data_IF_685414684078
#
_entry.id   IF_685414684078
#
_cell.length_a   1.000
_cell.length_b   1.000
_cell.length_c   1.000
_cell.angle_alpha   90.00
_cell.angle_beta   90.00
_cell.angle_gamma   90.00
#
_symmetry.space_group_name_H-M   'P 1'
#
loop_
_entity.id
_entity.type
_entity.pdbx_description
1 polymer ?
#
# COMPACT_ATOMS: atom_id res chain seq x y z
N UNK A 1 -42.88 35.22 13.33
CA UNK A 1 -42.19 33.67 12.47
C UNK A 1 -40.67 33.91 12.09
N UNK A 2 -40.35 33.69 12.98
CA UNK A 2 -38.99 33.69 12.82
C UNK A 2 -38.64 32.35 11.96
N UNK A 3 -37.88 32.75 11.13
CA UNK A 3 -36.84 31.45 10.02
C UNK A 3 -35.83 31.06 10.86
N UNK A 4 -35.98 29.94 11.27
CA UNK A 4 -34.84 29.55 12.03
C UNK A 4 -34.28 28.55 10.78
N UNK A 5 -33.29 29.04 9.86
CA UNK A 5 -32.35 28.85 8.64
C UNK A 5 -31.35 27.78 9.59
N UNK A 6 -31.39 26.45 9.65
CA UNK A 6 -30.00 25.60 10.00
C UNK A 6 -29.50 25.25 8.59
N UNK A 7 -28.03 26.32 8.91
CA UNK A 7 -27.03 26.22 8.31
C UNK A 7 -26.22 24.52 8.46
N UNK A 8 -26.59 23.75 7.72
CA UNK A 8 -26.26 22.09 7.75
C UNK A 8 -25.08 22.63 6.89
N UNK A 9 -23.91 22.76 7.84
CA UNK A 9 -22.43 22.84 7.19
C UNK A 9 -22.20 21.43 6.81
N UNK A 10 -22.41 20.87 5.10
CA UNK A 10 -21.71 20.09 4.83
C UNK A 10 -20.40 19.81 5.00
N UNK A 11 -19.87 19.13 5.88
CA UNK A 11 -18.37 18.57 5.81
C UNK A 11 -18.23 17.45 4.54
N UNK A 12 -17.43 17.98 3.68
CA UNK A 12 -17.58 16.82 2.63
C UNK A 12 -16.86 15.43 3.41
N UNK A 13 -16.97 14.20 3.47
CA UNK A 13 -16.67 13.11 3.98
C UNK A 13 -15.17 13.04 3.93
N UNK A 14 -14.36 12.43 4.84
CA UNK A 14 -13.18 12.21 4.81
C UNK A 14 -13.05 11.19 3.10
N UNK A 15 -13.53 10.67 3.15
CA UNK A 15 -13.72 10.04 1.84
C UNK A 15 -13.95 10.39 0.31
N UNK A 16 -14.73 11.43 0.75
CA UNK A 16 -15.15 12.21 -0.58
C UNK A 16 -13.95 13.17 -1.04
N UNK A 17 -13.54 13.74 0.42
CA UNK A 17 -12.30 14.39 -0.19
C UNK A 17 -10.97 14.04 -0.81
N UNK A 18 -10.83 12.88 -0.36
CA UNK A 18 -9.39 12.00 -0.75
C UNK A 18 -9.72 11.46 -2.44
N UNK A 19 -10.78 10.74 -2.25
CA UNK A 19 -11.41 9.88 -3.27
C UNK A 19 -12.01 10.69 -4.71
N UNK A 20 -12.47 12.08 -4.93
CA UNK A 20 -13.29 12.79 -5.92
C UNK A 20 -12.20 13.89 -5.58
N UNK A 21 -11.41 13.74 -5.05
CA UNK A 21 -10.38 15.36 -5.27
C UNK A 21 -9.71 15.40 -7.03
N UNK A 22 -9.59 16.31 -7.11
CA UNK A 22 -9.05 16.85 -8.75
C UNK A 22 -8.27 17.80 -8.57
N UNK A 23 -7.45 18.00 -7.42
CA UNK A 23 -6.12 19.16 -7.38
C UNK A 23 -5.17 17.98 -7.18
N UNK A 24 -3.93 18.25 -8.32
CA UNK A 24 -2.85 17.40 -8.02
C UNK A 24 -2.11 17.10 -7.10
N UNK A 25 -2.17 17.93 -5.83
CA UNK A 25 -1.70 17.94 -5.07
C UNK A 25 -1.98 16.76 -3.40
N UNK A 26 -3.16 16.89 -3.97
CA UNK A 26 -4.06 15.18 -2.95
C UNK A 26 -3.85 14.41 -3.73
N UNK A 27 -3.87 14.61 -5.45
CA UNK A 27 -4.12 12.92 -5.84
C UNK A 27 -2.42 12.58 -5.82
N UNK A 28 -1.15 13.77 -5.67
CA UNK A 28 0.29 13.59 -5.47
C UNK A 28 0.72 12.71 -3.88
N UNK A 29 -0.02 13.05 -3.25
CA UNK A 29 -0.29 13.00 -1.43
C UNK A 29 -0.92 11.29 -1.43
N UNK A 30 -1.84 11.15 -2.40
CA UNK A 30 -2.31 9.67 -2.21
C UNK A 30 -1.40 8.00 -2.96
N UNK A 31 -0.63 8.72 -4.45
CA UNK A 31 0.64 8.17 -4.76
C UNK A 31 1.42 7.95 -3.61
N UNK A 32 1.82 9.01 -3.19
CA UNK A 32 2.82 8.88 -2.25
C UNK A 32 2.78 7.99 -1.25
N UNK A 33 1.46 8.19 -0.59
CA UNK A 33 1.10 7.43 0.48
C UNK A 33 1.15 5.90 0.04
N UNK A 34 0.56 5.67 -0.77
CA UNK A 34 0.63 4.04 -1.86
C UNK A 34 1.82 3.40 -1.47
N UNK A 35 2.67 4.34 -2.79
CA UNK A 35 4.22 4.16 -3.17
C UNK A 35 5.13 3.94 -1.51
N UNK A 36 4.81 4.81 -0.53
CA UNK A 36 5.25 4.41 0.94
C UNK A 36 5.05 3.02 1.39
N UNK A 37 3.70 2.62 1.57
CA UNK A 37 3.23 1.33 1.84
C UNK A 37 3.40 0.31 0.94
N UNK A 38 3.14 0.61 -0.07
CA UNK A 38 3.93 -0.75 -1.02
C UNK A 38 5.23 -0.88 -1.17
N UNK A 39 6.13 0.26 -0.63
CA UNK A 39 7.85 -0.17 -0.87
C UNK A 39 8.43 -0.83 0.61
N UNK A 40 7.34 -0.43 1.77
CA UNK A 40 7.66 -1.25 3.14
C UNK A 40 7.70 -2.42 2.79
N UNK A 41 6.32 -3.05 2.16
CA UNK A 41 5.78 -4.63 1.57
C UNK A 41 6.72 -5.27 1.20
N UNK A 42 7.21 -4.35 0.03
CA UNK A 42 8.51 -4.74 -1.16
C UNK A 42 9.41 -4.89 -0.24
N UNK A 43 10.52 -3.62 0.28
CA UNK A 43 11.50 -4.18 1.35
C UNK A 43 11.06 -5.56 2.18
N UNK A 44 9.90 -5.91 2.55
CA UNK A 44 9.82 -6.91 3.41
C UNK A 44 10.27 -8.15 2.78
N UNK A 45 9.33 -7.94 1.64
CA UNK A 45 9.71 -9.48 0.33
C UNK A 45 11.07 -9.46 0.36
N UNK A 46 12.15 -8.49 -0.03
CA UNK A 46 13.23 -8.51 -0.32
C UNK A 46 14.15 -9.42 0.75
N UNK A 47 14.04 -9.02 2.02
CA UNK A 47 14.41 -9.39 3.03
C UNK A 47 14.16 -10.71 3.73
N UNK A 48 13.08 -11.06 3.15
CA UNK A 48 12.57 -13.05 3.25
C UNK A 48 13.90 -13.41 2.35
N UNK A 49 13.21 -12.83 0.78
CA UNK A 49 14.25 -13.69 -0.10
C UNK A 49 15.83 -13.54 0.24
N UNK A 50 16.56 -12.77 1.00
CA UNK A 50 17.43 -12.66 1.58
C UNK A 50 17.98 -13.37 2.29
N UNK A 51 17.21 -13.75 3.57
CA UNK A 51 17.14 -14.60 4.45
C UNK A 51 17.08 -15.87 4.20
N UNK A 52 16.49 -16.42 2.95
CA UNK A 52 16.29 -17.43 2.79
C UNK A 52 17.23 -17.90 1.65
N UNK A 53 18.24 -17.29 1.05
CA UNK A 53 19.48 -17.33 0.44
C UNK A 53 20.54 -17.08 1.26
N UNK A 54 20.21 -16.88 2.76
CA UNK A 54 21.82 -17.02 3.58
C UNK A 54 22.10 -18.51 4.09
N UNK A 55 21.25 -19.24 4.04
CA UNK A 55 21.38 -20.81 4.75
C UNK A 55 21.12 -21.39 3.51
N UNK A 56 21.91 -22.62 3.11
CA UNK A 56 21.96 -23.04 1.73
C UNK A 56 21.53 -24.36 2.92
N UNK A 57 19.89 -24.61 2.05
CA UNK A 57 19.08 -26.02 2.79
C UNK A 57 17.54 -25.30 3.24
N UNK A 58 17.03 -26.30 3.94
CA UNK A 58 15.39 -26.22 4.26
C UNK A 58 15.22 -25.13 4.70
N UNK A 59 15.24 -23.69 4.56
CA UNK A 59 15.09 -22.25 5.12
C UNK A 59 13.96 -22.11 5.50
N UNK A 60 13.46 -21.16 5.75
CA UNK A 60 12.26 -20.64 6.48
C UNK A 60 11.10 -21.62 5.53
N UNK A 61 11.46 -21.19 4.06
CA UNK A 61 10.08 -22.23 3.28
C UNK A 61 10.31 -23.96 3.50
N UNK A 62 11.02 -24.29 4.05
CA UNK A 62 11.12 -25.54 4.12
C UNK A 62 11.31 -26.24 2.79
N UNK A 63 11.87 -25.64 2.13
CA UNK A 63 11.41 -26.55 0.73
C UNK A 63 10.43 -25.90 -0.88
N UNK A 64 9.59 -25.41 0.04
CA UNK A 64 8.74 -24.80 -0.56
C UNK A 64 8.89 -24.12 -2.11
N UNK A 65 9.36 -24.60 -2.92
CA UNK A 65 9.83 -23.77 -4.29
C UNK A 65 8.68 -23.06 -4.92
N UNK A 66 7.58 -23.36 -4.73
CA UNK A 66 6.64 -22.41 -5.24
C UNK A 66 6.18 -21.19 -4.19
N UNK A 67 6.28 -21.33 -3.37
CA UNK A 67 6.05 -19.99 -2.24
C UNK A 67 7.42 -19.36 -2.53
N UNK A 68 8.35 -19.46 -2.84
CA UNK A 68 9.95 -18.56 -3.34
C UNK A 68 9.65 -18.10 -4.43
N UNK A 69 8.54 -18.94 -5.56
CA UNK A 69 8.55 -18.12 -6.84
C UNK A 69 7.53 -17.27 -7.02
N UNK A 70 6.43 -17.26 -6.20
CA UNK A 70 5.37 -16.11 -5.86
C UNK A 70 6.23 -14.92 -4.97
N UNK A 71 6.60 -15.61 -4.35
CA UNK A 71 7.56 -14.12 -3.54
C UNK A 71 8.00 -13.19 -4.32
N UNK A 72 8.97 -13.93 -5.36
CA UNK A 72 9.98 -12.97 -6.26
C UNK A 72 8.93 -12.36 -6.75
N UNK A 73 8.09 -13.04 -7.48
CA UNK A 73 7.12 -12.13 -8.93
C UNK A 73 6.37 -11.56 -8.19
N UNK A 74 5.89 -11.73 -7.12
CA UNK A 74 5.08 -10.25 -6.00
C UNK A 74 5.92 -9.02 -5.69
N UNK A 75 7.45 -9.70 -5.48
CA UNK A 75 8.23 -8.67 -5.47
C UNK A 75 8.56 -7.51 -6.19
N UNK A 76 9.09 -8.22 -7.45
CA UNK A 76 9.10 -7.56 -8.43
C UNK A 76 7.88 -6.30 -8.99
N UNK A 77 6.52 -7.24 -9.02
CA UNK A 77 4.89 -6.33 -9.30
C UNK A 77 4.96 -5.45 -8.36
N UNK A 78 5.06 -5.58 -7.10
CA UNK A 78 4.60 -4.19 -6.36
C UNK A 78 5.96 -2.72 -6.26
N UNK A 79 6.97 -3.18 -6.70
CA UNK A 79 8.83 -2.28 -7.28
C UNK A 79 8.07 -1.66 -8.18
N UNK A 80 7.74 -2.32 -9.35
CA UNK A 80 7.18 -1.66 -10.44
C UNK A 80 6.03 -0.89 -10.27
#
# INVERSE_FOLDING_TARGET
>A
MANTSSDHSHYPSFWTRWLFSTNHKDIGTLYLIFAIVAGIIGTTFSVLMRMELMYPGDGILKGDYHLYNVLVTGHGLIMV
#
